data_IF_325209541723
#
_entry.id   IF_325209541723
#
_cell.length_a   1.000
_cell.length_b   1.000
_cell.length_c   1.000
_cell.angle_alpha   90.00
_cell.angle_beta   90.00
_cell.angle_gamma   90.00
#
_symmetry.space_group_name_H-M   'P 1'
#
loop_
_entity.id
_entity.type
_entity.pdbx_description
1 polymer ?
#
# COMPACT_ATOMS: atom_id res chain seq x y z
N UNK A 1 0.50 -6.02 -21.96
CA UNK A 1 1.13 -5.09 -20.90
C UNK A 1 0.61 -3.43 -21.72
N UNK A 2 0.32 -2.60 -20.65
CA UNK A 2 -0.47 -1.16 -20.75
C UNK A 2 0.58 0.13 -20.70
N UNK A 3 0.81 0.16 -22.19
CA UNK A 3 2.01 1.22 -22.16
C UNK A 3 1.57 2.51 -20.98
N UNK A 4 2.66 2.70 -20.49
CA UNK A 4 2.67 3.36 -19.21
C UNK A 4 3.32 4.67 -19.80
N UNK A 5 2.20 5.80 -19.47
CA UNK A 5 3.35 7.20 -19.88
C UNK A 5 4.51 7.71 -19.51
N UNK A 6 5.66 7.76 -20.03
CA UNK A 6 6.93 8.07 -19.49
C UNK A 6 6.89 9.54 -18.32
N UNK A 7 7.58 9.18 -17.50
CA UNK A 7 7.44 10.77 -16.07
C UNK A 7 7.77 11.99 -16.43
N UNK A 8 8.26 12.07 -18.17
CA UNK A 8 8.70 13.37 -19.02
C UNK A 8 7.35 13.91 -19.69
N UNK A 9 6.34 12.88 -20.15
CA UNK A 9 5.52 13.57 -20.44
C UNK A 9 4.34 13.59 -19.32
N UNK A 10 4.45 12.53 -18.35
CA UNK A 10 3.71 13.27 -17.40
C UNK A 10 3.37 14.17 -16.21
N UNK A 11 4.92 14.96 -16.64
CA UNK A 11 5.25 16.15 -15.83
C UNK A 11 4.51 17.11 -16.73
N UNK A 12 4.89 16.91 -18.06
CA UNK A 12 4.67 18.13 -19.18
C UNK A 12 3.43 18.33 -18.85
N UNK A 13 2.04 17.58 -19.03
CA UNK A 13 1.34 17.71 -18.77
C UNK A 13 0.41 18.36 -17.93
N UNK A 14 0.87 17.93 -16.60
CA UNK A 14 1.00 18.12 -15.38
C UNK A 14 1.01 19.77 -15.09
N UNK A 15 2.35 19.89 -15.54
CA UNK A 15 2.50 21.39 -15.60
C UNK A 15 1.89 22.53 -16.36
N UNK A 16 1.63 22.24 -17.65
CA UNK A 16 0.29 23.00 -18.14
C UNK A 16 -1.09 23.45 -17.62
N UNK A 17 -1.47 22.41 -16.70
CA UNK A 17 -2.28 23.09 -15.59
C UNK A 17 -2.18 23.42 -14.37
N UNK A 18 -0.80 22.98 -13.58
CA UNK A 18 -0.25 23.22 -12.51
C UNK A 18 1.41 23.69 -12.42
N UNK A 19 1.67 24.81 -13.16
CA UNK A 19 2.98 25.71 -13.67
C UNK A 19 3.77 25.38 -12.07
N UNK A 20 3.81 25.35 -11.02
CA UNK A 20 3.92 25.05 -9.29
C UNK A 20 4.85 24.00 -9.93
N UNK A 21 4.25 22.65 -10.17
CA UNK A 21 5.10 21.85 -9.86
C UNK A 21 6.58 21.78 -10.76
N UNK A 22 7.57 21.41 -9.60
CA UNK A 22 8.78 20.99 -10.07
C UNK A 22 9.25 19.44 -10.52
N UNK A 23 9.08 18.94 -10.06
CA UNK A 23 9.34 17.40 -10.16
C UNK A 23 8.27 16.36 -9.80
N UNK A 24 8.72 15.37 -10.86
CA UNK A 24 7.93 14.00 -10.76
C UNK A 24 8.65 12.75 -10.47
N UNK A 25 8.47 12.09 -9.47
CA UNK A 25 9.70 10.89 -9.44
C UNK A 25 8.48 9.57 -8.70
N UNK A 26 8.44 8.40 -9.43
CA UNK A 26 8.08 6.97 -10.01
C UNK A 26 8.30 6.63 -8.92
N UNK A 27 7.80 5.92 -7.76
CA UNK A 27 8.27 4.88 -7.46
C UNK A 27 8.71 3.61 -7.58
N UNK A 28 9.74 3.29 -7.18
CA UNK A 28 10.45 1.45 -7.97
C UNK A 28 9.99 0.51 -6.97
N UNK A 29 9.21 -0.57 -7.39
CA UNK A 29 9.65 -1.76 -6.76
C UNK A 29 11.00 -2.57 -5.99
N UNK A 30 10.79 -3.50 -5.11
CA UNK A 30 11.34 -4.74 -5.28
C UNK A 30 12.64 -5.08 -6.17
N UNK A 31 12.01 -4.82 -7.61
CA UNK A 31 12.48 -5.60 -8.63
C UNK A 31 13.00 -4.36 -9.44
N UNK A 32 13.01 -3.41 -9.10
CA UNK A 32 13.53 -1.92 -9.65
C UNK A 32 12.86 -2.10 -11.06
N UNK A 33 11.40 -2.42 -10.77
CA UNK A 33 10.62 -1.79 -11.61
C UNK A 33 9.41 -0.61 -11.66
N UNK A 34 9.48 0.07 -12.08
CA UNK A 34 8.52 1.53 -12.21
C UNK A 34 7.33 1.07 -11.62
N UNK A 35 6.44 1.78 -10.51
CA UNK A 35 5.08 0.93 -10.09
C UNK A 35 4.04 2.27 -10.80
N UNK A 36 3.17 2.24 -10.66
CA UNK A 36 1.89 3.20 -10.70
C UNK A 36 1.98 4.68 -10.52
N UNK A 37 2.26 4.30 -9.03
CA UNK A 37 2.50 5.65 -7.83
C UNK A 37 4.20 6.71 -8.31
N UNK A 38 3.72 7.95 -8.26
CA UNK A 38 4.58 8.71 -8.24
C UNK A 38 4.23 9.89 -7.08
N UNK A 39 5.61 10.88 -6.79
CA UNK A 39 5.64 11.89 -6.21
C UNK A 39 5.90 12.91 -6.97
N UNK A 40 4.56 13.79 -6.55
CA UNK A 40 4.80 15.43 -6.86
C UNK A 40 5.56 16.20 -5.88
N UNK A 41 6.74 17.12 -6.56
CA UNK A 41 7.01 17.94 -5.71
C UNK A 41 6.32 19.23 -5.65
N UNK A 42 5.93 20.04 -5.06
CA UNK A 42 4.97 20.99 -5.34
C UNK A 42 5.67 22.51 -4.89
N UNK A 43 5.76 23.74 -5.52
CA UNK A 43 6.31 24.51 -4.77
C UNK A 43 5.25 25.39 -4.15
N UNK A 44 4.08 25.68 -4.31
CA UNK A 44 3.33 26.16 -3.91
C UNK A 44 1.62 25.47 -2.85
N UNK A 45 1.88 25.76 -1.62
CA UNK A 45 1.16 25.24 -0.69
C UNK A 45 -0.26 25.41 -1.74
N UNK A 46 -0.75 26.37 -1.92
CA UNK A 46 -2.26 26.48 -2.92
C UNK A 46 -2.57 25.57 -3.85
N UNK A 47 -1.33 25.17 -4.87
CA UNK A 47 -1.48 23.92 -5.59
C UNK A 47 -1.39 22.91 -5.39
N UNK A 48 -0.92 22.77 -3.78
CA UNK A 48 -0.77 21.29 -2.76
C UNK A 48 -1.96 21.27 -2.83
N UNK A 49 -2.88 21.90 -2.32
CA UNK A 49 -4.45 22.05 -1.52
C UNK A 49 -5.43 21.61 -2.31
N UNK A 50 -5.33 22.89 -3.89
CA UNK A 50 -6.28 22.35 -4.45
C UNK A 50 -6.12 21.06 -5.48
N UNK A 51 -5.15 20.71 -5.47
CA UNK A 51 -4.80 18.80 -5.51
C UNK A 51 -5.44 18.21 -4.92
N UNK A 52 -5.58 18.21 -3.69
CA UNK A 52 -5.64 17.45 -2.50
C UNK A 52 -7.20 17.24 -2.49
N UNK A 53 -7.45 18.39 -2.51
CA UNK A 53 -9.16 18.71 -2.70
C UNK A 53 -10.11 18.26 -3.89
N UNK A 54 -9.16 18.39 -5.18
CA UNK A 54 -9.69 17.55 -6.52
C UNK A 54 -9.62 15.74 -6.08
N UNK A 55 -8.85 15.34 -5.43
CA UNK A 55 -8.77 14.22 -4.83
C UNK A 55 -8.14 13.42 -6.11
N UNK A 56 -8.29 13.53 -7.58
CA UNK A 56 -7.83 13.31 -9.03
C UNK A 56 -7.63 13.97 -10.19
N UNK A 57 -6.26 14.05 -10.90
CA UNK A 57 -6.11 14.45 -11.86
C UNK A 57 -6.17 13.34 -13.26
N UNK A 58 -6.57 14.54 -14.83
CA UNK A 58 -6.75 13.68 -15.46
C UNK A 58 -5.29 13.48 -16.36
N UNK A 59 -4.87 12.90 -16.64
CA UNK A 59 -3.99 13.25 -18.11
C UNK A 59 -3.92 11.87 -18.95
N UNK A 60 -3.81 12.34 -20.54
CA UNK A 60 -4.27 11.83 -21.53
C UNK A 60 -5.93 10.69 -21.40
N UNK A 61 -6.52 10.99 -20.70
CA UNK A 61 -7.78 10.23 -20.48
C UNK A 61 -8.09 9.49 -19.35
N UNK A 62 -6.78 9.22 -18.76
CA UNK A 62 -6.37 8.42 -17.52
C UNK A 62 -6.59 9.03 -16.32
N UNK A 63 -7.37 8.73 -15.55
CA UNK A 63 -7.56 9.29 -13.82
C UNK A 63 -6.84 8.85 -12.73
N UNK A 64 -5.78 9.77 -12.79
CA UNK A 64 -4.95 9.87 -11.61
C UNK A 64 -5.23 9.98 -10.16
N UNK A 65 -5.32 8.91 -9.06
CA UNK A 65 -6.16 9.80 -7.76
C UNK A 65 -4.82 9.92 -7.13
N UNK A 66 -4.99 11.29 -6.21
CA UNK A 66 -4.42 12.37 -5.34
C UNK A 66 -4.27 11.81 -4.09
N UNK A 67 -3.39 11.94 -3.67
CA UNK A 67 -3.21 12.02 -2.06
C UNK A 67 -2.11 12.66 -1.60
N UNK A 68 -2.39 12.99 0.18
CA UNK A 68 -1.24 13.65 0.76
C UNK A 68 -0.19 12.41 0.75
N UNK A 69 1.11 12.89 0.18
CA UNK A 69 2.10 11.92 0.43
C UNK A 69 2.98 12.11 1.69
N UNK A 70 2.71 11.08 2.60
CA UNK A 70 3.58 10.92 4.06
C UNK A 70 5.05 10.19 3.46
N UNK A 71 5.88 10.91 3.63
CA UNK A 71 7.05 10.03 3.34
C UNK A 71 7.29 9.26 4.79
N UNK A 72 7.80 8.03 4.33
CA UNK A 72 8.31 6.83 5.09
C UNK A 72 9.96 7.81 5.76
N UNK A 73 9.51 8.47 6.88
CA UNK A 73 10.92 8.52 7.35
C UNK A 73 10.65 7.89 8.44
N UNK A 74 11.83 7.41 8.82
CA UNK A 74 12.41 6.25 9.75
C UNK A 74 12.82 7.28 11.40
N UNK A 75 11.27 7.87 11.15
CA UNK A 75 11.18 8.56 12.53
C UNK A 75 11.75 7.69 14.13
N UNK A 76 12.31 7.81 14.98
CA UNK A 76 12.30 6.47 15.81
C UNK A 76 12.06 6.87 17.26
N UNK A 77 11.02 6.38 17.01
CA UNK A 77 9.24 5.44 17.82
C UNK A 77 9.92 5.08 18.94
N UNK A 78 9.92 4.81 20.36
CA UNK A 78 10.51 3.53 21.58
C UNK A 78 9.12 3.03 21.78
N UNK A 79 9.40 1.75 21.26
CA UNK A 79 8.17 0.45 20.81
C UNK A 79 7.66 0.40 22.67
N UNK A 80 8.41 0.97 23.65
CA UNK A 80 8.03 0.99 24.92
C UNK A 80 6.97 2.18 24.75
N UNK A 81 7.04 2.95 25.22
CA UNK A 81 6.27 4.36 25.63
C UNK A 81 5.36 5.14 24.29
N UNK A 82 6.05 4.66 23.19
CA UNK A 82 6.27 5.50 21.86
C UNK A 82 6.01 7.05 22.01
N UNK A 83 7.24 7.23 22.76
CA UNK A 83 7.61 8.55 22.40
C UNK A 83 8.63 8.80 21.38
N UNK A 84 9.14 10.30 21.05
CA UNK A 84 10.03 10.19 19.87
C UNK A 84 11.33 10.37 20.45
N UNK A 85 11.99 9.88 19.46
CA UNK A 85 13.97 10.30 19.70
C UNK A 85 14.55 9.02 20.31
N UNK A 86 14.17 8.10 20.49
CA UNK A 86 14.73 7.35 21.51
C UNK A 86 14.61 5.72 21.69
N UNK A 87 15.31 4.69 21.52
CA UNK A 87 15.35 3.20 21.52
C UNK A 87 14.74 3.14 22.65
N UNK A 88 14.00 1.70 22.54
CA UNK A 88 13.46 1.05 23.71
C UNK A 88 14.38 0.88 25.10
N UNK A 89 15.55 0.59 24.76
CA UNK A 89 16.93 0.16 25.23
C UNK A 89 17.29 1.26 26.41
N UNK A 90 16.96 2.48 26.36
CA UNK A 90 16.65 3.97 26.98
C UNK A 90 15.86 4.51 27.32
N UNK A 91 14.45 3.77 26.76
CA UNK A 91 13.70 4.34 27.79
C UNK A 91 13.86 4.66 29.19
N UNK A 92 13.26 5.68 29.71
CA UNK A 92 13.37 5.46 31.34
C UNK A 92 11.71 5.63 32.17
N UNK A 93 10.59 4.90 30.74
CA UNK A 93 9.82 4.80 31.71
C UNK A 93 9.55 3.25 32.22
N UNK A 94 9.44 3.29 33.51
CA UNK A 94 8.88 1.85 33.99
C UNK A 94 7.89 1.12 33.30
N UNK A 95 6.76 1.16 32.86
CA UNK A 95 5.73 1.08 32.59
C UNK A 95 5.52 1.07 30.75
N UNK A 96 5.02 -0.19 30.18
CA UNK A 96 4.63 -0.03 28.88
C UNK A 96 3.39 0.75 28.08
N UNK A 97 3.42 1.58 27.36
CA UNK A 97 2.48 1.97 26.91
C UNK A 97 1.16 1.63 25.82
N UNK A 98 0.04 1.20 26.12
CA UNK A 98 -0.86 0.53 24.88
C UNK A 98 -1.17 1.76 23.63
N UNK A 99 -0.11 1.18 22.35
CA UNK A 99 -0.03 2.09 20.95
C UNK A 99 -1.70 2.37 20.58
N UNK A 100 -2.44 1.39 20.80
CA UNK A 100 -3.75 1.97 20.67
C UNK A 100 -4.51 2.91 21.66
N UNK A 101 -4.93 2.62 23.10
CA UNK A 101 -5.57 3.60 23.90
C UNK A 101 -4.65 4.65 24.68
N UNK A 102 -3.34 4.32 24.69
CA UNK A 102 -2.45 5.19 25.07
C UNK A 102 -1.87 5.16 26.60
N UNK A 103 -3.07 3.99 27.18
CA UNK A 103 -2.73 3.78 28.67
C UNK A 103 -1.37 2.86 29.22
N UNK A 104 -0.83 3.44 30.18
CA UNK A 104 0.15 2.91 30.91
C UNK A 104 -0.44 1.52 31.84
N UNK A 105 0.08 0.57 31.23
CA UNK A 105 0.15 -1.31 31.39
C UNK A 105 1.95 -2.26 32.01
N UNK A 106 1.16 -2.64 32.90
CA UNK A 106 2.55 -3.73 33.52
C UNK A 106 2.36 -4.56 32.39
N UNK A 107 1.57 -5.22 32.08
CA UNK A 107 1.71 -6.14 30.61
C UNK A 107 0.48 -6.22 29.72
N UNK A 108 1.35 -5.98 28.22
CA UNK A 108 0.44 -5.22 27.06
C UNK A 108 -0.03 -6.15 26.26
N UNK A 109 0.50 -7.08 26.49
CA UNK A 109 -0.55 -8.86 26.17
C UNK A 109 -2.16 -8.93 27.04
N UNK A 110 -1.84 -8.91 27.96
CA UNK A 110 -3.20 -9.44 28.94
C UNK A 110 -3.90 -7.81 28.73
N UNK A 111 -3.54 -6.51 28.57
CA UNK A 111 -4.13 -5.38 27.96
C UNK A 111 -4.82 -5.71 26.75
N UNK A 112 -4.50 -6.11 26.23
CA UNK A 112 -4.94 -5.87 24.55
C UNK A 112 -6.17 -7.02 24.52
N UNK A 113 -6.17 -7.98 25.26
CA UNK A 113 -7.00 -9.12 25.34
C UNK A 113 -8.57 -9.00 26.26
N UNK A 114 -8.01 -7.97 27.15
CA UNK A 114 -9.20 -8.13 27.89
C UNK A 114 -9.37 -6.80 28.54
N UNK A 115 -8.26 -5.81 28.82
CA UNK A 115 -8.85 -4.40 29.33
C UNK A 115 -8.91 -3.50 28.72
N UNK A 116 -8.19 -3.50 26.93
CA UNK A 116 -8.33 -2.35 26.25
C UNK A 116 -9.82 -1.42 25.81
N UNK A 117 -9.83 -0.84 25.39
CA UNK A 117 -11.03 0.21 24.45
C UNK A 117 -11.38 0.01 23.39
N UNK A 118 -10.05 -0.39 22.79
CA UNK A 118 -9.59 -0.64 21.21
C UNK A 118 -9.89 0.65 20.70
N UNK A 119 -10.37 1.79 20.95
CA UNK A 119 -10.79 2.92 20.37
C UNK A 119 -9.10 4.19 20.32
N UNK A 120 -8.60 4.24 19.02
CA UNK A 120 -7.33 4.61 18.78
C UNK A 120 -7.07 6.27 19.88
N UNK A 121 -5.99 6.23 20.39
CA UNK A 121 -5.91 7.65 20.85
C UNK A 121 -4.49 7.97 20.87
N UNK A 122 -3.84 8.89 20.53
CA UNK A 122 -2.72 9.11 20.52
C UNK A 122 -2.02 9.85 21.52
N UNK A 123 -0.71 9.26 21.80
CA UNK A 123 -0.34 9.51 23.47
C UNK A 123 0.16 10.98 23.12
N UNK A 124 0.83 11.67 22.14
CA UNK A 124 1.37 12.78 21.96
C UNK A 124 0.25 14.19 21.69
N UNK A 125 -0.29 14.11 20.59
CA UNK A 125 -1.09 14.74 19.81
C UNK A 125 -2.61 14.64 20.76
N UNK A 126 -2.92 13.65 21.35
CA UNK A 126 -4.46 13.33 22.09
C UNK A 126 -5.56 13.08 21.35
N UNK A 127 -5.31 12.92 20.01
CA UNK A 127 -6.28 12.68 18.61
C UNK A 127 -6.59 11.09 18.70
N UNK A 128 -7.95 11.11 17.79
CA UNK A 128 -8.33 9.79 17.68
C UNK A 128 -7.65 9.52 16.21
N UNK A 129 -6.25 8.66 16.34
CA UNK A 129 -5.47 7.63 15.96
C UNK A 129 -4.37 7.15 16.33
N UNK A 130 -4.01 5.85 15.93
CA UNK A 130 -2.45 5.32 16.24
C UNK A 130 -1.22 6.16 16.79
N UNK A 131 -0.65 6.19 17.94
CA UNK A 131 0.65 6.65 18.18
C UNK A 131 1.15 6.88 17.26
N UNK A 132 1.50 6.19 16.34
CA UNK A 132 2.35 5.57 14.94
C UNK A 132 1.72 6.29 13.92
N UNK A 133 0.53 6.84 13.79
CA UNK A 133 0.20 7.25 12.81
C UNK A 133 0.97 7.96 12.16
N UNK A 134 1.13 8.39 10.80
CA UNK A 134 1.90 9.24 9.72
C UNK A 134 1.46 10.80 9.99
N UNK A 135 0.34 10.33 9.74
CA UNK A 135 -0.85 11.83 9.95
C UNK A 135 -0.85 12.67 10.97
N UNK A 136 -0.41 12.01 12.10
CA UNK A 136 -0.03 12.73 13.76
C UNK A 136 0.52 14.00 13.58
N UNK A 137 -0.26 14.96 14.07
CA UNK A 137 0.37 16.45 13.61
C UNK A 137 1.73 16.77 14.60
N UNK A 138 2.30 15.93 15.62
CA UNK A 138 3.54 15.94 16.70
C UNK A 138 4.33 15.21 15.71
N UNK A 139 3.92 14.07 15.11
CA UNK A 139 5.22 13.53 14.28
C UNK A 139 5.42 14.45 12.70
N UNK A 140 4.61 14.70 12.37
CA UNK A 140 4.96 15.67 10.72
C UNK A 140 6.05 16.63 11.83
N UNK A 141 5.38 17.60 12.73
CA UNK A 141 6.04 18.69 13.01
C UNK A 141 7.95 18.02 13.67
N UNK A 142 7.58 17.16 14.36
CA UNK A 142 9.02 16.63 14.35
C UNK A 142 9.96 16.43 13.54
N UNK A 143 9.58 15.57 12.53
CA UNK A 143 9.98 15.16 11.03
C UNK A 143 10.80 16.71 10.06
N UNK A 144 9.33 17.46 9.91
CA UNK A 144 9.77 18.85 9.92
C UNK A 144 10.86 19.71 10.46
N UNK A 145 11.46 19.51 12.04
CA UNK A 145 12.30 19.63 12.96
C UNK A 145 13.49 19.34 12.75
N UNK A 146 13.91 17.73 12.21
CA UNK A 146 14.54 16.90 11.77
C UNK A 146 15.11 16.72 10.53
N UNK A 147 14.35 17.39 9.65
CA UNK A 147 14.78 17.53 8.71
C UNK A 147 15.80 18.65 8.24
N UNK A 148 14.78 20.27 8.81
CA UNK A 148 15.92 21.08 8.95
C UNK A 148 16.91 21.09 9.91
N UNK A 149 16.89 20.36 10.81
CA UNK A 149 18.26 20.03 11.71
C UNK A 149 19.18 19.44 10.59
N UNK A 150 18.86 18.45 9.54
CA UNK A 150 19.90 17.58 9.22
C UNK A 150 20.32 18.66 8.06
N UNK A 151 19.64 19.49 7.00
CA UNK A 151 19.74 20.58 5.87
C UNK A 151 20.76 21.64 6.71
N UNK A 152 20.19 22.26 8.01
CA UNK A 152 21.64 23.35 8.10
C UNK A 152 22.48 22.59 8.84
N UNK A 153 22.64 21.24 9.07
CA UNK A 153 24.44 20.98 9.72
C UNK A 153 24.84 20.93 8.52
N UNK A 154 24.39 20.34 7.22
CA UNK A 154 25.04 20.27 6.16
C UNK A 154 25.31 21.40 5.90
N UNK A 155 25.43 23.02 5.63
CA UNK A 155 25.80 24.08 5.37
C UNK A 155 27.44 24.24 6.57
N UNK A 156 27.55 23.86 7.62
CA UNK A 156 28.40 24.08 8.66
C UNK A 156 29.88 23.73 8.26
N UNK A 157 30.02 22.33 7.86
CA UNK A 157 31.07 21.15 7.56
C UNK A 157 32.25 21.89 6.59
N UNK A 158 31.78 22.52 5.65
CA UNK A 158 33.10 23.07 4.77
C UNK A 158 33.98 24.05 5.93
N UNK A 159 33.92 24.23 7.03
CA UNK A 159 34.71 25.16 7.20
C UNK A 159 35.88 24.61 8.98
N UNK A 160 35.59 22.86 8.61
CA UNK A 160 36.21 22.09 9.46
C UNK A 160 37.40 21.42 8.97
N UNK A 161 37.46 21.37 8.02
CA UNK A 161 38.84 20.33 7.17
C UNK A 161 39.61 21.44 6.92
N UNK A 162 39.86 22.65 7.44
CA UNK A 162 40.75 22.99 6.98
C UNK A 162 41.77 23.36 8.43
N UNK A 163 41.28 23.02 9.33
CA UNK A 163 41.69 23.37 10.64
C UNK A 163 42.84 21.96 10.68
N UNK A 164 42.67 20.95 10.53
CA UNK A 164 43.60 19.64 10.89
C UNK A 164 44.88 19.79 10.46
N UNK A 165 44.99 20.57 9.63
CA UNK A 165 46.59 20.37 9.49
C UNK A 165 47.51 22.26 9.83
N UNK A 166 46.95 21.98 11.23
CA UNK A 166 47.90 23.27 11.93
C UNK A 166 48.38 23.00 13.25
N UNK A 167 49.75 22.29 13.54
CA UNK A 167 50.52 22.55 14.27
C UNK A 167 49.83 21.95 15.93
N UNK A 168 49.96 20.78 16.32
CA UNK A 168 50.71 20.86 17.73
C UNK A 168 52.41 20.81 18.14
N UNK A 169 52.49 22.44 18.22
CA UNK A 169 53.94 22.56 18.77
C UNK A 169 53.65 22.23 20.32
N UNK A 170 54.37 21.18 20.88
CA UNK A 170 54.90 20.77 22.35
C UNK A 170 56.41 21.71 22.86
N UNK A 171 56.32 22.68 23.61
CA UNK A 171 57.77 23.07 23.64
C UNK A 171 58.66 22.25 24.26
N UNK A 172 59.82 22.37 24.54
CA UNK A 172 61.17 21.92 24.77
C UNK A 172 61.35 21.74 26.05
N UNK A 173 61.47 20.34 26.69
CA UNK A 173 62.41 20.18 27.79
C UNK A 173 63.20 18.84 27.97
N UNK A 174 64.55 19.43 28.25
CA UNK A 174 65.71 18.61 27.75
C UNK A 174 65.81 17.04 28.61
N UNK A 175 66.33 15.96 27.50
CA UNK A 175 67.26 15.24 27.76
C UNK A 175 67.17 13.95 27.44
N UNK A 176 68.54 13.93 26.36
CA UNK A 176 68.76 12.73 25.44
C UNK A 176 68.76 11.76 25.99
N UNK A 177 68.57 10.72 25.48
CA UNK A 177 68.95 9.14 25.93
C UNK A 177 69.56 8.02 24.34
N UNK A 178 70.22 7.53 25.03
CA UNK A 178 71.24 7.28 23.24
C UNK A 178 70.70 5.79 22.81
N UNK A 179 71.12 5.72 21.30
CA UNK A 179 70.46 4.64 20.71
C UNK A 179 71.06 3.21 21.11
N UNK A 180 70.19 2.60 22.06
CA UNK A 180 70.30 0.87 21.69
C UNK A 180 70.45 0.22 20.65
N UNK A 181 71.45 0.00 20.12
CA UNK A 181 71.68 -1.34 19.11
C UNK A 181 71.34 -2.65 19.75
N UNK A 182 70.03 -3.18 19.66
CA UNK A 182 69.74 -4.53 19.62
C UNK A 182 69.55 -5.20 17.83
N UNK A 183 70.97 -5.68 17.73
CA UNK A 183 70.99 -7.35 17.35
C UNK A 183 70.33 -8.09 17.89
N UNK A 184 69.37 -8.81 18.23
CA UNK A 184 69.37 -10.03 19.07
C UNK A 184 68.30 -11.12 18.39
N UNK A 185 68.92 -12.17 18.07
CA UNK A 185 68.53 -13.06 17.64
C UNK A 185 67.56 -13.75 18.71
N UNK A 186 66.40 -13.59 18.84
CA UNK A 186 65.59 -14.85 19.84
C UNK A 186 64.46 -15.19 19.01
N UNK A 187 64.53 -16.42 18.70
CA UNK A 187 63.27 -17.04 19.10
C UNK A 187 61.88 -16.59 19.05
N UNK A 188 60.88 -16.63 17.98
CA UNK A 188 59.64 -16.46 18.20
C UNK A 188 58.78 -18.01 17.71
N UNK A 189 59.22 -18.45 18.90
CA UNK A 189 58.14 -19.82 18.92
C UNK A 189 56.45 -19.17 19.69
N UNK A 190 55.86 -18.83 18.95
CA UNK A 190 54.24 -19.51 19.06
C UNK A 190 53.19 -18.83 19.42
N UNK A 191 53.09 -17.38 19.12
CA UNK A 191 51.93 -17.25 19.63
C UNK A 191 50.69 -16.46 18.51
N UNK A 192 51.22 -15.57 17.29
CA UNK A 192 50.83 -15.02 15.79
C UNK A 192 50.00 -16.42 15.35
N UNK A 193 50.03 -17.57 15.33
CA UNK A 193 49.42 -18.13 14.55
C UNK A 193 47.99 -18.80 15.06
N UNK A 194 47.71 -18.46 16.21
CA UNK A 194 46.26 -18.59 16.86
C UNK A 194 45.21 -17.64 16.91
N UNK A 195 45.77 -16.17 16.07
CA UNK A 195 44.94 -15.45 16.17
C UNK A 195 44.55 -15.57 14.68
N UNK A 196 44.91 -16.13 13.85
CA UNK A 196 44.36 -16.08 12.53
C UNK A 196 43.82 -17.31 12.16
N UNK A 197 43.92 -18.63 13.03
CA UNK A 197 42.48 -19.36 13.20
C UNK A 197 41.54 -19.28 13.73
N UNK A 198 42.05 -18.40 15.52
CA UNK A 198 40.61 -17.57 15.86
C UNK A 198 39.91 -16.80 15.03
N UNK A 199 40.54 -15.71 14.87
CA UNK A 199 39.81 -14.56 13.60
C UNK A 199 38.88 -15.49 12.00
N UNK A 200 39.47 -16.38 11.66
CA UNK A 200 38.45 -17.68 10.96
C UNK A 200 37.74 -18.29 11.35
N UNK A 201 37.68 -18.46 12.46
CA UNK A 201 36.56 -19.38 13.68
C UNK A 201 35.54 -18.88 13.94
N UNK A 202 35.94 -17.46 14.55
CA UNK A 202 34.89 -16.12 14.67
C UNK A 202 34.45 -15.47 13.27
N UNK A 203 34.75 -15.40 12.17
CA UNK A 203 34.21 -15.80 11.00
C UNK A 203 32.71 -16.46 10.42
N UNK A 204 33.58 -17.80 10.64
CA UNK A 204 32.60 -18.86 10.30
C UNK A 204 31.73 -18.87 11.18
N UNK A 205 31.82 -18.73 12.20
CA UNK A 205 30.52 -18.45 13.48
C UNK A 205 29.83 -17.83 13.01
N UNK A 206 30.04 -16.51 12.95
CA UNK A 206 29.12 -15.11 12.06
C UNK A 206 28.18 -15.56 10.70
N UNK A 207 29.29 -16.44 9.86
CA UNK A 207 28.37 -16.36 8.76
C UNK A 207 27.16 -17.94 8.80
N UNK A 208 27.68 -18.69 9.54
CA UNK A 208 26.60 -19.58 9.63
C UNK A 208 25.72 -19.24 10.86
N UNK A 209 25.46 -18.14 11.70
CA UNK A 209 24.39 -17.42 12.17
C UNK A 209 23.32 -16.87 11.02
N UNK A 210 24.25 -16.07 10.21
CA UNK A 210 23.71 -15.05 8.88
C UNK A 210 23.28 -16.12 8.13
N UNK A 211 23.56 -17.26 7.70
CA UNK A 211 22.96 -18.32 6.92
C UNK A 211 21.68 -19.16 7.71
N UNK A 212 21.84 -19.65 8.85
CA UNK A 212 20.46 -19.92 9.81
C UNK A 212 19.46 -18.81 9.70
N UNK A 213 20.05 -17.54 9.74
CA UNK A 213 18.52 -16.53 10.33
C UNK A 213 18.41 -16.27 8.65
N UNK A 214 19.27 -15.95 7.53
CA UNK A 214 18.62 -16.11 6.00
C UNK A 214 17.62 -17.48 6.13
N UNK A 215 17.79 -18.74 6.42
CA UNK A 215 16.88 -19.86 6.72
C UNK A 215 15.67 -19.55 7.30
N UNK A 216 15.75 -19.24 8.17
CA UNK A 216 14.59 -18.96 8.65
C UNK A 216 13.83 -17.87 8.13
N UNK A 217 14.28 -16.75 7.59
CA UNK A 217 13.26 -15.85 6.66
C UNK A 217 12.92 -16.47 6.04
N UNK A 218 13.55 -17.83 4.56
CA UNK A 218 13.04 -18.33 3.69
C UNK A 218 11.66 -19.28 4.25
N UNK A 219 12.09 -19.87 5.73
CA UNK A 219 11.00 -20.76 6.12
C UNK A 219 9.92 -19.71 6.21
N UNK A 220 9.82 -18.46 6.81
CA UNK A 220 8.60 -17.89 7.16
C UNK A 220 7.88 -17.35 5.71
N UNK A 221 8.75 -16.99 4.49
CA UNK A 221 8.20 -16.58 3.57
C UNK A 221 7.54 -17.80 3.04
N UNK A 222 8.30 -19.25 3.34
CA UNK A 222 7.56 -20.00 2.23
C UNK A 222 6.14 -20.64 3.04
N UNK A 223 5.91 -20.65 4.15
CA UNK A 223 5.11 -20.50 5.34
C UNK A 223 3.61 -19.68 4.82
N UNK A 224 3.69 -18.35 4.59
CA UNK A 224 2.58 -17.37 4.08
C UNK A 224 2.78 -17.56 3.17
N UNK A 225 3.63 -18.49 1.91
CA UNK A 225 3.03 -18.61 0.80
C UNK A 225 2.01 -19.35 0.82
N UNK A 226 2.34 -21.09 1.28
CA UNK A 226 1.40 -21.96 1.56
C UNK A 226 -0.27 -21.84 2.37
N UNK A 227 0.07 -20.55 3.10
CA UNK A 227 -0.80 -20.60 3.84
C UNK A 227 -2.14 -19.67 2.62
N UNK A 228 -1.60 -18.38 1.86
CA UNK A 228 -1.93 -17.51 0.59
C UNK A 228 -2.65 -18.78 -0.15
N UNK A 229 -1.84 -19.83 -0.59
CA UNK A 229 -2.12 -20.67 -1.41
C UNK A 229 -3.35 -21.50 -1.02
N UNK A 230 -3.56 -21.99 -0.10
CA UNK A 230 -4.70 -22.77 0.79
C UNK A 230 -5.65 -21.62 0.76
N UNK A 231 -6.00 -20.34 0.63
CA UNK A 231 -6.85 -19.26 1.20
C UNK A 231 -7.74 -19.57 -0.21
N UNK A 232 -6.63 -19.08 -1.60
CA UNK A 232 -6.77 -19.14 -2.77
C UNK A 232 -7.45 -20.64 -3.21
N UNK A 233 -6.92 -21.72 -2.70
CA UNK A 233 -7.46 -22.62 -2.97
C UNK A 233 -9.15 -23.16 -2.41
N UNK A 234 -9.62 -22.51 -1.20
CA UNK A 234 -10.62 -22.36 -0.95
C UNK A 234 -11.51 -21.41 -1.52
N UNK A 235 -10.96 -20.58 -1.39
CA UNK A 235 -11.91 -19.56 -2.54
C UNK A 235 -12.11 -20.03 -3.83
N UNK A 236 -11.52 -20.66 -4.60
CA UNK A 236 -11.76 -20.74 -6.12
C UNK A 236 -12.37 -22.48 -5.58
N UNK A 237 -12.80 -22.72 -5.08
CA UNK A 237 -13.72 -24.09 -4.59
C UNK A 237 -14.87 -23.07 -4.58
N UNK A 238 -15.30 -22.05 -3.81
CA UNK A 238 -16.47 -21.60 -3.45
C UNK A 238 -17.15 -20.97 -4.42
N UNK A 239 -15.93 -20.76 -5.45
CA UNK A 239 -16.64 -19.80 -6.54
C UNK A 239 -17.29 -21.00 -7.30
N UNK A 240 -16.31 -22.20 -7.79
CA UNK A 240 -16.69 -23.32 -9.01
C UNK A 240 -18.23 -23.93 -8.20
N UNK A 241 -18.50 -23.59 -6.67
CA UNK A 241 -19.65 -24.19 -6.26
C UNK A 241 -20.76 -22.90 -6.56
N UNK A 242 -20.47 -22.18 -6.36
CA UNK A 242 -21.41 -20.63 -6.99
C UNK A 242 -21.80 -20.71 -8.36
N UNK A 243 -21.13 -20.68 -9.31
CA UNK A 243 -21.19 -20.94 -10.40
C UNK A 243 -21.58 -21.87 -10.85
N UNK A 244 -21.92 -23.38 -10.50
CA UNK A 244 -22.77 -24.59 -10.27
C UNK A 244 -24.29 -24.14 -10.30
N UNK A 245 -24.17 -23.73 -9.05
CA UNK A 245 -25.70 -23.41 -8.80
C UNK A 245 -26.34 -22.33 -9.48
N UNK A 246 -25.35 -20.96 -9.50
CA UNK A 246 -26.51 -20.57 -10.63
C UNK A 246 -26.69 -21.23 -12.03
N UNK A 247 -25.83 -21.92 -12.85
CA UNK A 247 -26.02 -22.76 -13.80
C UNK A 247 -27.23 -23.45 -13.57
N UNK A 248 -27.54 -24.70 -12.66
CA UNK A 248 -28.70 -25.26 -12.13
C UNK A 248 -29.42 -23.89 -12.53
N UNK A 249 -29.95 -22.89 -11.94
CA UNK A 249 -30.62 -21.78 -11.43
C UNK A 249 -31.22 -21.55 -13.08
N UNK A 250 -30.46 -20.85 -13.75
CA UNK A 250 -30.45 -20.86 -15.21
C UNK A 250 -31.38 -21.61 -16.17
N UNK A 251 -30.80 -23.02 -15.96
CA UNK A 251 -31.13 -24.18 -16.80
C UNK A 251 -33.15 -24.22 -16.81
N UNK A 252 -33.66 -24.10 -14.95
CA UNK A 252 -34.81 -24.06 -14.76
C UNK A 252 -35.53 -22.77 -15.36
N UNK A 253 -34.74 -21.97 -15.11
CA UNK A 253 -35.40 -20.16 -15.76
C UNK A 253 -35.80 -21.15 -17.34
N UNK A 254 -34.65 -21.32 -17.73
CA UNK A 254 -34.69 -21.85 -19.42
C UNK A 254 -36.00 -22.41 -20.10
N UNK A 255 -36.38 -23.70 -19.37
CA UNK A 255 -37.20 -24.62 -18.79
C UNK A 255 -38.65 -24.09 -19.19
N UNK A 256 -38.56 -23.07 -17.97
CA UNK A 256 -40.17 -22.01 -17.87
C UNK A 256 -40.20 -21.08 -19.17
N UNK A 257 -39.18 -20.63 -19.57
CA UNK A 257 -39.33 -19.93 -21.20
C UNK A 257 -39.66 -20.59 -21.87
N UNK A 258 -39.15 -21.26 -21.85
CA UNK A 258 -39.17 -22.50 -23.51
C UNK A 258 -40.85 -23.02 -23.31
N UNK A 259 -41.47 -22.94 -21.81
CA UNK A 259 -42.61 -23.93 -21.94
C UNK A 259 -43.80 -22.49 -22.05
N UNK A 260 -43.58 -21.37 -21.50
CA UNK A 260 -44.50 -20.53 -21.86
C UNK A 260 -44.38 -20.33 -23.46
N UNK A 261 -43.16 -19.96 -23.91
CA UNK A 261 -42.76 -20.07 -25.69
C UNK A 261 -44.41 -20.78 -26.24
N UNK A 262 -43.83 -22.50 -25.98
CA UNK A 262 -44.83 -23.41 -26.58
C UNK A 262 -46.25 -23.62 -26.17
N UNK A 263 -46.71 -22.82 -25.02
CA UNK A 263 -47.88 -22.39 -24.66
C UNK A 263 -48.61 -21.26 -25.71
N UNK A 264 -47.98 -20.37 -25.58
CA UNK A 264 -48.60 -19.20 -26.07
C UNK A 264 -48.26 -19.36 -28.41
N UNK A 265 -47.44 -20.59 -28.58
CA UNK A 265 -47.25 -21.06 -29.92
C UNK A 265 -48.45 -21.34 -30.33
N UNK A 266 -48.56 -22.40 -29.24
CA UNK A 266 -49.37 -23.66 -29.71
C UNK A 266 -51.07 -23.38 -29.09
N UNK A 267 -51.37 -22.72 -28.17
CA UNK A 267 -52.79 -22.40 -27.89
C UNK A 267 -53.14 -21.13 -28.14
N UNK A 268 -52.79 -19.84 -28.30
CA UNK A 268 -52.78 -18.69 -27.82
C UNK A 268 -53.03 -17.99 -29.58
N UNK A 269 -51.63 -18.36 -30.21
CA UNK A 269 -52.18 -18.40 -31.66
C UNK A 269 -52.91 -18.72 -32.38
N UNK A 270 -53.61 -19.71 -32.77
CA UNK A 270 -54.75 -20.47 -33.53
C UNK A 270 -55.47 -20.03 -32.36
N UNK A 271 -55.62 -19.51 -31.59
CA UNK A 271 -57.20 -18.70 -30.90
C UNK A 271 -57.18 -17.48 -31.89
N UNK A 272 -55.89 -16.68 -31.90
CA UNK A 272 -55.81 -15.53 -32.37
C UNK A 272 -55.96 -15.28 -33.74
N UNK A 273 -55.60 -16.15 -34.43
CA UNK A 273 -55.87 -16.80 -35.98
C UNK A 273 -57.46 -16.97 -36.19
N UNK A 274 -57.98 -17.74 -35.19
CA UNK A 274 -59.56 -17.74 -35.30
C UNK A 274 -60.27 -16.60 -35.32
N UNK A 275 -59.94 -15.90 -34.26
CA UNK A 275 -61.15 -14.96 -34.01
C UNK A 275 -60.57 -13.48 -35.28
N UNK A 276 -59.39 -13.36 -35.73
CA UNK A 276 -59.03 -12.73 -36.94
C UNK A 276 -59.73 -13.25 -38.30
N UNK A 277 -60.56 -14.19 -38.20
CA UNK A 277 -60.78 -14.91 -39.95
C UNK A 277 -62.39 -14.67 -38.82
N UNK A 278 -62.84 -14.92 -37.67
CA UNK A 278 -64.41 -14.86 -37.63
C UNK A 278 -64.78 -13.20 -37.56
N UNK A 279 -63.87 -12.10 -37.32
CA UNK A 279 -64.13 -10.97 -36.79
C UNK A 279 -64.75 -10.25 -37.88
N UNK A 280 -64.25 -10.11 -38.95
CA UNK A 280 -65.12 -9.30 -40.56
C UNK A 280 -66.26 -10.09 -40.69
N UNK A 281 -66.57 -11.54 -40.75
CA UNK A 281 -68.28 -12.09 -40.58
C UNK A 281 -69.43 -11.49 -40.15
N UNK A 282 -68.74 -11.54 -38.40
CA UNK A 282 -69.97 -10.91 -37.05
C UNK A 282 -69.84 -9.47 -37.83
N UNK A 283 -68.70 -8.52 -38.37
CA UNK A 283 -69.05 -7.24 -38.58
C UNK A 283 -69.91 -6.70 -39.70
N UNK A 284 -70.11 -8.12 -40.51
CA UNK A 284 -70.82 -7.57 -41.57
C UNK A 284 -72.07 -7.54 -41.27
N UNK A 285 -72.69 -8.09 -40.47
CA UNK A 285 -74.20 -8.72 -39.57
C UNK A 285 -74.67 -7.38 -38.70
N UNK A 286 -73.64 -6.81 -38.22
CA UNK A 286 -74.29 -5.54 -37.27
C UNK A 286 -73.44 -4.55 -37.51
N UNK A 287 -73.81 -3.43 -38.46
CA UNK A 287 -73.24 -1.83 -39.06
C UNK A 287 -72.79 -1.21 -37.75
N UNK A 288 -71.32 -1.57 -37.38
CA UNK A 288 -70.67 -0.72 -36.32
C UNK A 288 -69.46 -0.26 -37.29
N UNK A 289 -69.49 0.80 -36.57
CA UNK A 289 -68.51 1.95 -37.29
C UNK A 289 -67.25 0.92 -37.32
N UNK A 290 -66.30 0.97 -38.83
CA UNK A 290 -65.21 0.89 -39.36
C UNK A 290 -63.92 1.07 -38.21
N UNK A 291 -63.77 2.52 -37.74
CA UNK A 291 -62.87 3.01 -37.22
C UNK A 291 -62.40 2.65 -36.03
N UNK A 292 -63.83 2.09 -35.38
CA UNK A 292 -63.42 1.19 -33.76
C UNK A 292 -62.40 0.16 -34.04
N UNK A 293 -62.36 -0.30 -35.00
CA UNK A 293 -61.68 -1.89 -35.04
C UNK A 293 -60.40 -1.89 -35.30
N UNK A 294 -59.68 -0.90 -36.25
CA UNK A 294 -58.34 -0.75 -36.57
C UNK A 294 -57.44 -0.64 -35.87
N UNK A 295 -58.48 0.99 -34.79
CA UNK A 295 -57.63 0.99 -33.15
C UNK A 295 -57.32 -0.62 -32.30
N UNK A 296 -58.20 -1.24 -32.22
CA UNK A 296 -58.02 -2.90 -31.38
C UNK A 296 -56.95 -3.31 -32.21
N UNK A 297 -57.02 -3.47 -33.73
CA UNK A 297 -56.40 -4.27 -34.39
C UNK A 297 -54.77 -3.82 -33.97
N UNK A 298 -54.25 -2.22 -34.32
CA UNK A 298 -53.27 -1.83 -33.96
C UNK A 298 -52.73 -1.57 -32.90
N UNK A 299 -53.46 -1.51 -31.39
CA UNK A 299 -53.22 -2.01 -29.89
C UNK A 299 -52.69 -3.27 -29.80
N UNK A 300 -53.01 -4.53 -30.24
CA UNK A 300 -52.71 -5.75 -30.25
C UNK A 300 -51.22 -5.84 -30.93
N UNK A 301 -51.40 -5.64 -31.79
CA UNK A 301 -49.89 -5.88 -32.77
C UNK A 301 -49.20 -5.32 -32.22
N UNK A 302 -48.83 -3.89 -31.30
CA UNK A 302 -48.10 -3.52 -30.72
C UNK A 302 -47.65 -4.19 -29.51
N UNK A 303 -48.78 -5.07 -28.84
CA UNK A 303 -48.38 -6.03 -27.50
C UNK A 303 -47.83 -7.07 -27.94
N UNK A 304 -47.77 -7.94 -29.12
CA UNK A 304 -47.60 -9.01 -29.47
C UNK A 304 -45.82 -8.66 -30.45
N UNK A 305 -45.41 -7.55 -30.78
CA UNK A 305 -44.19 -7.27 -31.28
C UNK A 305 -43.27 -7.15 -31.02
N UNK A 306 -43.55 -6.44 -29.09
CA UNK A 306 -42.40 -5.92 -28.36
C UNK A 306 -42.26 -7.09 -27.03
#
# INVERSE_FOLDING_TARGET
MRNRCPDNELLNDLQKDFPDIINLHRFINKNNLPTTMARLDVKSVKTMDDLLKRKHVNINGIRYPVSEYFAPAKVLVCSKCFELGHFRSNCKCEKDKCRTCGLEVDDIKKHREENCDKLPHCIRCKNNHDSTDLRCPTIKTFRTELTKSLLSSSTHDNNKQQQRQQGFVRQNGIKEFPPLNVNTTQNTWGWRANDEVYNRLNQLDRDVRDISDQLKYLLDINTKQLAQQKQITELTTSHAVLIHQNSQKLMSQQVEVTFLGETIENFLMPIYQTVLQVLPKLIQQESIPTASIESLAQRFDYHINA
#
